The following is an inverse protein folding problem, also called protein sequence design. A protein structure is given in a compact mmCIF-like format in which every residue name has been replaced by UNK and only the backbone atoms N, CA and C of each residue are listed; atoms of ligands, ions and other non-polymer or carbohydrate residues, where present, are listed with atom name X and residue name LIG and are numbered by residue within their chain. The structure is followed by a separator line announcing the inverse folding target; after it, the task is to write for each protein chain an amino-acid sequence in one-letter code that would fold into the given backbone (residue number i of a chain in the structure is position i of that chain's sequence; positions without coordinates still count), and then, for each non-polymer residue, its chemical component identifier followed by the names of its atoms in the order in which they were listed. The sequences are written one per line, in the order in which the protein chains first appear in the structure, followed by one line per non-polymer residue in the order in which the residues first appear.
data_IF_665103472631
#
_entry.id   IF_665103472631
#
_cell.length_a   1.000
_cell.length_b   1.000
_cell.length_c   1.000
_cell.angle_alpha   90.00
_cell.angle_beta   90.00
_cell.angle_gamma   90.00
#
_symmetry.space_group_name_H-M   'P 1'
#
loop_
_entity.id
_entity.type
_entity.pdbx_description
1 polymer ?
#
# COMPACT_ATOMS: atom_id res chain seq x y z
N UNK A 1 1.59 9.06 25.28
CA UNK A 1 1.95 8.18 23.69
C UNK A 1 3.04 8.16 23.84
N UNK A 2 3.41 6.94 23.33
CA UNK A 2 5.00 6.73 22.56
C UNK A 2 4.71 6.32 21.47
N UNK A 3 5.25 6.81 20.14
CA UNK A 3 5.12 6.41 19.05
C UNK A 3 5.92 5.23 18.50
N UNK A 4 5.79 4.49 17.88
CA UNK A 4 6.32 3.27 17.33
C UNK A 4 7.65 4.01 16.50
N UNK A 5 8.86 3.80 16.92
CA UNK A 5 9.84 4.84 16.31
C UNK A 5 10.04 3.68 15.22
N UNK A 6 9.78 4.20 13.70
CA UNK A 6 9.83 3.60 12.47
C UNK A 6 11.40 3.72 12.36
N UNK A 7 12.01 2.10 11.92
CA UNK A 7 13.38 1.84 11.58
C UNK A 7 13.26 1.20 10.25
N UNK A 8 13.73 1.94 9.00
CA UNK A 8 14.16 1.06 7.85
C UNK A 8 15.10 1.44 7.91
N UNK A 9 15.74 -0.01 8.34
CA UNK A 9 17.49 -0.08 8.52
C UNK A 9 18.36 -0.96 7.43
N UNK A 10 17.69 -1.33 6.27
CA UNK A 10 17.70 -1.49 5.32
C UNK A 10 16.42 -2.02 3.95
N UNK A 11 17.21 -0.80 3.04
CA UNK A 11 15.80 -0.69 2.14
C UNK A 11 16.08 -1.97 1.14
N UNK A 12 17.15 -2.11 0.69
CA UNK A 12 17.76 -2.89 -0.42
C UNK A 12 16.94 -4.30 0.26
N UNK A 13 16.89 -4.84 1.20
CA UNK A 13 16.45 -6.13 2.08
C UNK A 13 14.75 -6.23 2.25
N UNK A 14 14.21 -4.93 2.01
CA UNK A 14 12.64 -4.65 2.62
C UNK A 14 11.86 -5.48 1.37
N UNK A 15 12.22 -5.45 -0.08
CA UNK A 15 11.42 -6.01 -0.88
C UNK A 15 11.40 -7.44 -0.41
N UNK A 16 11.73 -8.24 -0.29
CA UNK A 16 12.55 -9.73 0.24
C UNK A 16 11.92 -10.24 1.76
N UNK A 17 12.34 -9.31 2.47
CA UNK A 17 11.69 -9.58 3.97
C UNK A 17 9.82 -9.07 4.01
N UNK A 18 9.37 -7.97 2.77
CA UNK A 18 7.81 -8.09 2.78
C UNK A 18 7.58 -9.28 2.26
N UNK A 19 8.29 -9.79 1.15
CA UNK A 19 8.30 -11.36 0.59
C UNK A 19 7.84 -12.25 1.31
N UNK A 20 8.68 -12.74 2.66
CA UNK A 20 9.00 -13.71 3.52
C UNK A 20 6.95 -13.49 4.32
N UNK A 21 7.31 -11.90 4.35
CA UNK A 21 5.83 -11.72 5.36
C UNK A 21 4.60 -12.13 5.03
N UNK A 22 4.39 -11.97 3.13
CA UNK A 22 3.47 -12.06 2.79
C UNK A 22 3.19 -13.61 2.32
N UNK A 23 4.18 -14.19 2.00
CA UNK A 23 4.36 -16.10 2.25
C UNK A 23 3.69 -16.48 3.63
N UNK A 24 4.12 -16.15 4.69
CA UNK A 24 3.79 -16.58 5.99
C UNK A 24 2.36 -16.16 6.38
N UNK A 25 1.48 -14.65 5.61
CA UNK A 25 0.54 -14.79 6.13
C UNK A 25 -0.74 -15.50 4.99
N UNK A 26 -0.11 -15.74 3.50
CA UNK A 26 -0.84 -16.56 2.73
C UNK A 26 -1.09 -17.76 3.53
N UNK A 27 0.01 -18.59 4.37
CA UNK A 27 -0.21 -20.37 4.64
C UNK A 27 -1.14 -19.52 5.90
N UNK A 28 -0.99 -18.44 6.64
CA UNK A 28 -2.21 -18.88 8.09
C UNK A 28 -3.24 -18.21 7.39
N UNK A 29 -3.93 -17.72 6.17
CA UNK A 29 -4.97 -17.36 5.46
C UNK A 29 -5.49 -18.91 4.91
N UNK A 30 -4.69 -19.11 4.30
CA UNK A 30 -5.19 -20.89 4.19
C UNK A 30 -5.45 -21.48 4.80
N UNK A 31 -4.63 -21.67 6.17
CA UNK A 31 -5.24 -22.65 7.46
C UNK A 31 -6.41 -21.84 7.75
N UNK A 32 -6.70 -20.42 7.72
CA UNK A 32 -8.62 -20.09 8.33
C UNK A 32 -9.24 -20.69 7.54
N UNK A 33 -8.90 -20.51 6.03
CA UNK A 33 -10.09 -20.85 5.14
C UNK A 33 -10.16 -22.70 5.00
N UNK A 34 -9.52 -23.14 5.17
CA UNK A 34 -9.53 -24.64 4.82
C UNK A 34 -10.19 -25.19 6.34
N UNK A 35 -9.78 -24.44 7.58
CA UNK A 35 -10.79 -25.11 8.70
C UNK A 35 -11.86 -24.89 9.10
N UNK A 36 -12.77 -25.47 10.19
CA UNK A 36 -13.62 -25.63 10.48
C UNK A 36 -14.30 -24.14 11.42
N UNK A 37 -13.27 -23.15 11.42
CA UNK A 37 -13.78 -22.09 12.12
C UNK A 37 -14.70 -21.00 11.61
N UNK A 38 -15.68 -20.39 12.38
CA UNK A 38 -16.87 -19.87 11.11
C UNK A 38 -17.28 -18.79 12.15
N UNK A 39 -16.78 -18.46 13.27
CA UNK A 39 -16.80 -17.09 13.91
C UNK A 39 -16.24 -15.48 13.58
N UNK A 40 -16.68 -14.75 14.21
CA UNK A 40 -16.03 -13.43 13.50
C UNK A 40 -14.91 -13.52 14.68
N UNK A 41 -14.50 -13.84 15.38
CA UNK A 41 -13.39 -13.94 16.48
C UNK A 41 -12.29 -15.10 15.79
N UNK A 42 -12.78 -15.75 15.30
CA UNK A 42 -11.63 -17.18 15.09
C UNK A 42 -11.43 -16.89 13.11
N UNK A 43 -11.82 -15.81 12.73
CA UNK A 43 -12.03 -15.78 10.98
C UNK A 43 -11.63 -14.08 10.63
N UNK A 44 -12.47 -13.37 10.84
CA UNK A 44 -12.04 -12.14 10.75
C UNK A 44 -11.34 -11.32 11.84
N UNK A 45 -11.38 -11.52 12.62
CA UNK A 45 -10.40 -10.95 14.11
C UNK A 45 -9.11 -11.49 13.86
N UNK A 46 -8.58 -12.43 13.06
CA UNK A 46 -7.16 -12.52 12.69
C UNK A 46 -6.77 -11.81 11.14
N UNK A 47 -7.78 -12.20 9.91
CA UNK A 47 -7.19 -11.36 9.01
C UNK A 47 -7.10 -9.97 9.36
N UNK A 48 -8.09 -9.35 10.30
CA UNK A 48 -7.52 -7.90 10.86
C UNK A 48 -6.30 -7.80 11.55
N UNK A 49 -5.86 -8.72 12.12
CA UNK A 49 -4.77 -9.04 12.82
C UNK A 49 -3.68 -9.19 11.92
N UNK A 50 -3.73 -9.84 10.70
CA UNK A 50 -2.35 -9.60 9.15
C UNK A 50 -2.57 -8.86 8.48
N UNK A 51 -3.45 -8.00 8.29
CA UNK A 51 -3.57 -6.53 7.88
C UNK A 51 -2.93 -5.30 8.15
N UNK A 52 -2.97 -5.71 9.75
CA UNK A 52 -2.49 -4.25 10.56
C UNK A 52 -1.18 -4.71 10.51
N UNK A 53 -0.61 -6.11 10.97
CA UNK A 53 1.18 -6.45 10.81
C UNK A 53 1.62 -6.08 9.44
N UNK A 54 1.19 -6.04 8.23
CA UNK A 54 1.23 -5.36 7.10
C UNK A 54 1.67 -4.11 7.10
N UNK A 55 0.65 -3.45 7.62
CA UNK A 55 0.21 -2.10 7.41
C UNK A 55 1.25 -1.47 8.08
N UNK A 56 1.44 -2.01 9.71
CA UNK A 56 3.02 -2.07 10.12
C UNK A 56 4.24 -1.85 9.49
N UNK A 57 4.13 -3.20 8.53
CA UNK A 57 5.50 -3.20 7.92
C UNK A 57 5.71 -2.45 7.09
N UNK A 58 4.44 -2.10 6.10
CA UNK A 58 4.92 -1.17 4.84
C UNK A 58 4.84 0.31 4.83
N UNK A 59 4.15 0.63 5.97
CA UNK A 59 4.04 2.39 6.43
C UNK A 59 5.21 2.60 6.59
N UNK A 60 6.58 2.46 6.83
CA UNK A 60 7.75 2.75 6.96
C UNK A 60 8.29 3.43 5.83
N UNK A 61 8.46 2.55 5.04
CA UNK A 61 8.71 2.54 3.46
C UNK A 61 7.97 3.53 2.41
N UNK A 62 6.73 3.28 2.82
CA UNK A 62 5.58 4.07 1.96
C UNK A 62 5.71 5.36 2.43
N UNK A 63 5.83 5.49 3.64
CA UNK A 63 6.16 7.07 4.52
C UNK A 63 7.49 7.83 3.56
N UNK A 64 8.03 7.09 4.09
CA UNK A 64 9.46 7.17 3.74
C UNK A 64 10.31 7.63 1.59
N UNK A 65 9.46 6.83 1.25
CA UNK A 65 9.29 7.02 -0.13
C UNK A 65 8.37 7.96 -0.63
N UNK A 66 7.80 8.93 0.16
CA UNK A 66 6.80 9.99 0.12
C UNK A 66 7.03 11.08 0.52
N UNK A 67 8.21 11.37 1.48
CA UNK A 67 8.73 12.38 2.43
C UNK A 67 9.83 12.62 2.04
N UNK A 68 10.24 12.04 2.03
CA UNK A 68 12.26 11.82 1.75
C UNK A 68 12.23 11.04 1.45
N UNK A 69 12.06 10.90 -0.30
CA UNK A 69 12.25 10.10 -1.50
C UNK A 69 13.87 9.85 -1.66
N UNK A 70 14.20 8.97 -1.95
CA UNK A 70 16.10 8.63 -2.76
C UNK A 70 15.44 7.77 -3.77
N UNK A 71 16.72 7.62 -4.38
CA UNK A 71 16.78 6.07 -4.87
C UNK A 71 16.68 4.96 -4.92
N UNK A 72 17.60 5.16 -3.27
CA UNK A 72 17.27 3.79 -2.29
C UNK A 72 15.83 3.06 -1.87
N UNK A 73 14.88 4.75 -1.79
CA UNK A 73 13.69 4.32 -1.07
C UNK A 73 12.46 3.89 -2.69
N UNK A 74 12.80 4.52 -3.43
CA UNK A 74 12.24 4.50 -4.51
C UNK A 74 12.33 3.25 -5.29
N UNK A 75 13.46 2.91 -5.05
CA UNK A 75 13.47 1.03 -5.62
C UNK A 75 12.74 0.27 -4.52
N UNK A 76 13.30 0.19 -3.45
CA UNK A 76 12.36 -0.24 -2.34
C UNK A 76 11.35 -0.75 -2.66
N UNK A 77 10.19 0.39 -3.05
CA UNK A 77 8.90 0.69 -3.23
C UNK A 77 8.99 0.25 -4.37
N UNK A 78 9.33 0.27 -5.51
CA UNK A 78 8.76 -0.20 -6.84
C UNK A 78 8.93 -1.46 -7.15
N UNK A 79 9.76 -2.15 -5.99
CA UNK A 79 10.15 -3.98 -6.14
C UNK A 79 9.05 -4.46 -5.25
N UNK A 80 8.65 -3.82 -4.43
CA UNK A 80 7.55 -4.13 -3.48
C UNK A 80 5.71 -3.56 -3.42
N UNK A 81 5.86 -2.80 -4.68
CA UNK A 81 4.15 -2.84 -5.74
C UNK A 81 4.03 -4.06 -6.06
N UNK A 82 4.73 -4.90 -7.08
CA UNK A 82 3.87 -6.13 -7.41
C UNK A 82 3.83 -7.28 -6.87
N UNK A 83 4.85 -7.39 -5.40
CA UNK A 83 4.59 -8.12 -4.66
C UNK A 83 3.24 -8.22 -4.09
N UNK A 84 2.92 -7.26 -3.47
CA UNK A 84 1.58 -6.87 -2.92
C UNK A 84 0.57 -6.40 -3.56
N UNK A 85 0.60 -6.10 -4.79
CA UNK A 85 -0.63 -6.25 -5.55
C UNK A 85 -1.14 -7.67 -5.94
N UNK A 86 -0.24 -8.36 -6.38
CA UNK A 86 -0.46 -9.96 -6.34
C UNK A 86 -0.87 -10.52 -5.18
N UNK A 87 -0.57 -10.49 -3.91
CA UNK A 87 -0.42 -10.87 -2.57
C UNK A 87 -2.44 -10.63 -2.56
N UNK A 88 -2.33 -9.16 -2.79
CA UNK A 88 -3.81 -8.21 -2.48
C UNK A 88 -4.87 -9.16 -3.29
N UNK A 89 -4.44 -9.68 -4.49
CA UNK A 89 -5.74 -10.13 -5.56
C UNK A 89 -5.80 -11.88 -4.80
N UNK A 90 -4.51 -12.42 -4.73
CA UNK A 90 -4.52 -13.80 -4.28
C UNK A 90 -5.51 -14.15 -3.07
N UNK A 91 -5.74 -12.72 -1.93
CA UNK A 91 -6.51 -13.22 -0.77
C UNK A 91 -8.08 -12.48 -1.11
N UNK A 92 -8.71 -11.76 -1.42
CA UNK A 92 -9.67 -10.50 -2.34
C UNK A 92 -10.33 -11.79 -3.35
N UNK A 93 -9.66 -12.16 -4.24
CA UNK A 93 -10.46 -12.97 -5.00
C UNK A 93 -10.82 -14.60 -4.37
N UNK A 94 -9.82 -15.38 -3.08
CA UNK A 94 -9.77 -16.59 -2.73
C UNK A 94 -11.40 -16.46 -2.36
N UNK A 95 -12.43 -17.56 -3.20
CA UNK A 95 -13.24 -17.68 -3.32
C UNK A 95 -14.07 -18.86 -1.65
N UNK A 96 -13.05 -19.57 -1.22
CA UNK A 96 -13.29 -20.24 -0.28
C UNK A 96 -13.02 -19.31 0.54
N UNK A 97 -12.49 -18.38 0.93
CA UNK A 97 -12.57 -17.67 1.87
C UNK A 97 -13.70 -16.46 1.76
N UNK A 98 -14.15 -16.09 0.94
CA UNK A 98 -15.20 -15.11 1.03
C UNK A 98 -16.78 -16.08 0.88
N UNK A 99 -16.93 -17.15 0.67
CA UNK A 99 -18.16 -18.34 1.35
C UNK A 99 -17.80 -18.17 2.41
N UNK A 100 -16.70 -18.38 3.20
CA UNK A 100 -16.41 -18.75 4.76
C UNK A 100 -17.10 -17.37 5.52
N UNK A 101 -16.52 -16.32 5.07
CA UNK A 101 -16.79 -14.78 5.82
C UNK A 101 -18.21 -14.64 5.62
N UNK A 102 -18.93 -15.27 4.49
CA UNK A 102 -20.46 -14.54 4.09
C UNK A 102 -20.84 -15.17 4.99
N UNK A 103 -20.87 -16.64 5.54
CA UNK A 103 -21.64 -17.38 6.34
C UNK A 103 -21.61 -17.48 8.09
N UNK A 104 -20.37 -15.99 8.05
CA UNK A 104 -20.42 -15.54 9.38
C UNK A 104 -21.71 -15.37 9.89
N UNK A 105 -22.67 -15.36 11.25
CA UNK A 105 -23.52 -13.87 11.59
C UNK A 105 -22.45 -13.59 12.83
N UNK A 106 -23.12 -12.34 13.35
CA UNK A 106 -22.76 -11.34 14.57
C UNK A 106 -23.93 -10.93 14.90
N UNK A 107 -24.47 -10.89 16.52
CA UNK A 107 -24.97 -10.17 17.24
C UNK A 107 -24.58 -8.59 16.81
N UNK A 108 -23.51 -8.52 17.23
CA UNK A 108 -22.74 -7.25 17.81
C UNK A 108 -23.08 -6.42 16.79
N UNK A 109 -23.37 -4.91 16.27
CA UNK A 109 -23.14 -4.07 15.65
C UNK A 109 -22.14 -3.86 14.55
N UNK A 110 -20.97 -3.40 16.08
CA UNK A 110 -19.48 -3.29 14.82
C UNK A 110 -18.96 -4.69 13.84
N UNK A 111 -19.08 -5.85 14.96
CA UNK A 111 -19.07 -7.02 14.22
C UNK A 111 -19.73 -7.10 12.70
N UNK A 112 -21.14 -6.92 12.77
CA UNK A 112 -22.07 -7.10 11.54
C UNK A 112 -21.68 -6.19 10.51
N UNK A 113 -21.25 -4.80 10.79
CA UNK A 113 -20.32 -3.56 10.03
C UNK A 113 -19.40 -3.99 9.00
N UNK A 114 -18.38 -4.33 9.65
CA UNK A 114 -17.18 -5.38 9.60
C UNK A 114 -17.62 -6.77 8.80
N UNK A 115 -18.58 -7.67 8.77
CA UNK A 115 -18.57 -8.69 7.72
C UNK A 115 -19.50 -8.11 6.65
N UNK A 116 -20.13 -7.33 6.83
CA UNK A 116 -20.79 -6.29 5.35
C UNK A 116 -19.62 -5.46 4.58
N UNK A 117 -19.03 -4.99 5.10
CA UNK A 117 -17.66 -4.61 4.38
C UNK A 117 -17.32 -5.69 4.14
N UNK A 118 -16.05 -6.15 4.79
CA UNK A 118 -15.50 -7.72 3.95
C UNK A 118 -15.99 -8.20 2.65
N UNK A 119 -17.70 -8.47 3.25
CA UNK A 119 -18.36 -8.92 2.03
C UNK A 119 -18.54 -8.31 0.67
N UNK A 120 -18.58 -6.85 0.93
CA UNK A 120 -18.64 -6.16 -0.15
C UNK A 120 -17.25 -5.76 -1.02
N UNK A 121 -16.14 -5.57 -0.08
CA UNK A 121 -14.92 -5.05 -0.88
C UNK A 121 -14.13 -6.77 -1.53
N UNK A 122 -14.98 -7.97 -1.30
CA UNK A 122 -14.57 -8.80 -1.90
C UNK A 122 -14.96 -9.15 -2.99
N UNK A 123 -16.72 -8.65 -3.10
CA UNK A 123 -17.42 -8.26 -4.68
C UNK A 123 -16.70 -7.30 -5.43
N UNK A 124 -16.29 -6.19 -4.69
CA UNK A 124 -15.76 -5.05 -5.64
C UNK A 124 -14.47 -5.36 -6.01
N UNK A 125 -13.68 -6.38 -5.42
CA UNK A 125 -12.46 -6.97 -5.92
C UNK A 125 -12.43 -8.19 -6.73
N UNK A 126 -13.84 -8.35 -7.33
CA UNK A 126 -13.93 -9.29 -8.22
C UNK A 126 -13.86 -11.05 -7.67
N UNK A 127 -14.02 -11.25 -6.62
CA UNK A 127 -14.18 -12.61 -5.60
C UNK A 127 -15.24 -13.46 -6.72
N UNK A 128 -16.42 -13.06 -7.51
CA UNK A 128 -17.47 -14.05 -8.31
C UNK A 128 -17.16 -13.88 -9.39
N UNK A 129 -16.10 -13.09 -10.39
CA UNK A 129 -15.61 -13.25 -11.89
C UNK A 129 -15.10 -14.71 -12.09
N UNK A 130 -15.24 -15.27 -13.39
CA UNK A 130 -14.66 -16.56 -13.40
C UNK A 130 -13.39 -16.13 -13.46
N UNK A 131 -12.73 -17.34 -13.98
CA UNK A 131 -11.09 -17.51 -13.38
C UNK A 131 -10.24 -16.69 -14.81
N UNK A 132 -10.83 -16.49 -15.98
CA UNK A 132 -10.28 -15.67 -16.82
C UNK A 132 -9.86 -14.16 -16.10
N UNK A 133 -11.75 -13.75 -16.04
CA UNK A 133 -11.68 -12.49 -15.47
C UNK A 133 -11.10 -11.83 -14.54
N UNK A 134 -10.80 -12.56 -13.69
CA UNK A 134 -10.25 -12.90 -12.48
C UNK A 134 -8.38 -12.38 -12.61
N UNK A 135 -8.15 -13.51 -13.51
CA UNK A 135 -6.40 -13.35 -13.96
C UNK A 135 -6.61 -11.51 -14.47
N UNK A 136 -7.19 -11.48 -15.97
CA UNK A 136 -7.67 -10.04 -16.17
C UNK A 136 -7.49 -8.96 -15.24
N UNK A 137 -8.53 -8.95 -13.93
CA UNK A 137 -8.66 -8.00 -12.94
C UNK A 137 -7.43 -7.36 -11.92
N UNK A 138 -6.21 -9.04 -11.99
CA UNK A 138 -5.28 -9.30 -11.22
C UNK A 138 -3.85 -8.21 -11.94
N UNK A 139 -3.84 -8.62 -13.42
CA UNK A 139 -3.49 -7.99 -14.17
C UNK A 139 -3.60 -6.15 -14.61
N UNK A 140 -4.21 -6.05 -14.19
CA UNK A 140 -5.11 -4.47 -14.59
C UNK A 140 -4.55 -3.58 -13.07
N UNK A 141 -4.59 -4.58 -12.22
CA UNK A 141 -4.24 -3.91 -10.18
C UNK A 141 -2.75 -3.83 -10.27
N UNK A 142 -2.19 -4.77 -10.89
CA UNK A 142 -0.63 -4.36 -10.92
C UNK A 142 -0.36 -3.41 -11.87
N UNK A 143 -0.69 -3.23 -13.00
CA UNK A 143 -0.71 -2.14 -13.80
C UNK A 143 -0.83 -0.83 -13.37
N UNK A 144 -2.02 -0.72 -12.59
CA UNK A 144 -3.01 0.29 -11.81
C UNK A 144 -1.81 1.00 -11.08
N UNK A 145 -1.33 0.16 -10.40
CA UNK A 145 0.03 0.25 -9.32
C UNK A 145 1.28 0.22 -9.75
N UNK A 146 1.70 0.11 -11.09
CA UNK A 146 2.41 0.65 -11.83
C UNK A 146 2.16 2.15 -12.16
N UNK A 147 1.60 2.12 -13.05
CA UNK A 147 1.27 3.76 -13.58
C UNK A 147 1.11 4.54 -12.62
N UNK A 148 0.71 3.96 -11.29
CA UNK A 148 0.52 5.07 -10.04
C UNK A 148 1.33 5.90 -9.65
N UNK A 149 2.65 4.76 -9.27
CA UNK A 149 3.85 5.17 -9.22
C UNK A 149 4.41 5.80 -10.19
N UNK A 150 4.38 5.66 -11.52
CA UNK A 150 5.16 5.91 -12.29
C UNK A 150 4.68 7.78 -12.70
N UNK A 151 3.62 8.05 -12.13
CA UNK A 151 3.04 9.23 -12.13
C UNK A 151 3.81 9.87 -10.99
N UNK A 152 3.75 9.78 -9.87
CA UNK A 152 4.16 9.93 -9.14
C UNK A 152 5.63 10.43 -9.23
N UNK A 153 5.94 9.44 -9.50
CA UNK A 153 7.64 9.54 -9.86
C UNK A 153 7.58 10.77 -10.76
N UNK A 154 7.27 10.94 -11.83
CA UNK A 154 7.40 11.81 -12.68
C UNK A 154 6.86 13.14 -12.38
N UNK A 155 6.25 13.40 -11.72
CA UNK A 155 5.47 14.79 -11.15
C UNK A 155 6.95 15.37 -10.02
N UNK A 156 7.73 14.21 -9.29
CA UNK A 156 8.51 14.35 -8.68
C UNK A 156 9.95 14.92 -9.46
N UNK A 157 10.20 14.56 -10.36
CA UNK A 157 11.37 14.48 -11.48
C UNK A 157 10.88 15.97 -11.53
N UNK A 158 9.82 15.97 -12.15
CA UNK A 158 9.39 17.07 -13.49
C UNK A 158 9.64 18.69 -12.26
N UNK A 159 9.00 18.50 -10.94
CA UNK A 159 8.78 19.43 -10.38
C UNK A 159 10.69 19.81 -9.51
N UNK A 160 11.32 18.93 -9.30
CA UNK A 160 12.78 18.90 -9.09
C UNK A 160 13.42 19.63 -10.06
N UNK A 161 13.27 18.84 -11.18
CA UNK A 161 14.14 19.59 -12.49
C UNK A 161 14.03 20.94 -13.14
N UNK A 162 13.15 21.41 -12.39
CA UNK A 162 12.78 23.20 -12.95
C UNK A 162 12.93 24.59 -11.67
N UNK A 163 14.07 24.91 -12.51
CA UNK A 163 14.76 26.24 -12.11
C UNK A 163 14.20 27.16 -12.53
N UNK A 164 13.54 28.56 -12.51
CA UNK A 164 13.72 29.49 -13.24
C UNK A 164 14.61 30.47 -11.86
N UNK A 165 15.67 30.64 -13.22
CA UNK A 165 17.03 31.80 -12.86
C UNK A 165 16.47 33.07 -13.27
N UNK A 166 17.08 33.96 -12.35
CA UNK A 166 15.99 35.32 -12.65
C UNK A 166 17.86 36.04 -12.81
N UNK A 167 18.39 36.73 -13.44
CA UNK A 167 19.47 37.33 -13.16
C UNK A 167 19.66 39.13 -13.24
N UNK A 168 18.49 39.36 -13.92
CA UNK A 168 18.01 41.35 -13.27
C UNK A 168 17.36 41.60 -11.66
N UNK A 169 17.88 41.86 -11.04
CA UNK A 169 17.26 42.38 -9.60
C UNK A 169 16.06 43.28 -10.06
N UNK A 170 15.64 43.77 -10.94
CA UNK A 170 14.60 44.53 -11.24
C UNK A 170 13.46 43.88 -11.79
N UNK A 171 13.95 42.20 -12.02
CA UNK A 171 12.21 41.50 -12.37
C UNK A 171 12.18 41.14 -11.28
N UNK A 172 12.43 40.77 -9.82
CA UNK A 172 12.24 40.41 -8.46
C UNK A 172 12.03 41.75 -7.56
N UNK A 173 11.49 43.29 -8.33
CA UNK A 173 11.05 44.07 -7.50
C UNK A 173 9.56 43.38 -6.93
N UNK A 174 9.60 43.46 -5.47
CA UNK A 174 8.43 43.40 -4.84
C UNK A 174 8.15 41.93 -4.04
N UNK A 175 9.28 41.34 -4.22
CA UNK A 175 9.53 39.70 -3.19
C UNK A 175 10.27 40.56 -2.14
N UNK A 176 9.66 40.26 -1.05
CA UNK A 176 10.47 39.70 0.27
C UNK A 176 11.73 40.02 0.47
N UNK A 177 12.78 40.15 0.87
CA UNK A 177 14.29 40.24 1.38
C UNK A 177 14.38 38.78 1.94
N UNK A 178 13.43 38.30 2.69
CA UNK A 178 13.29 36.73 3.48
C UNK A 178 13.36 35.93 2.44
N UNK A 179 12.63 36.02 1.58
CA UNK A 179 12.42 34.77 -0.25
C UNK A 179 13.39 35.27 -0.79
N UNK A 180 13.80 36.37 -1.15
CA UNK A 180 15.13 36.65 -2.09
C UNK A 180 16.38 35.93 -1.63
N UNK A 181 16.39 36.13 -0.15
CA UNK A 181 17.75 35.35 0.97
C UNK A 181 17.66 33.90 0.53
N UNK A 182 16.34 33.20 0.37
CA UNK A 182 16.12 31.66 0.83
C UNK A 182 16.49 31.13 -0.67
N UNK A 183 16.07 32.13 -2.06
CA UNK A 183 16.16 31.99 -3.54
C UNK A 183 17.59 31.85 -3.94
N UNK A 184 18.74 32.72 -3.16
CA UNK A 184 19.90 33.29 -3.77
C UNK A 184 20.77 31.81 -3.51
N UNK A 185 21.07 31.56 -4.97
CA UNK A 185 22.15 30.56 -5.09
C UNK A 185 23.67 30.99 -5.45
N UNK A 186 24.53 30.21 -5.19
CA UNK A 186 25.49 30.92 -5.55
C UNK A 186 26.00 29.94 -6.92
N UNK A 187 26.13 30.53 -7.89
CA UNK A 187 26.25 29.72 -9.38
C UNK A 187 28.12 29.37 -9.42
#
# INVERSE_FOLDING_TARGET
MQFTKFKVDNLEQFPKDLEKLLAKQLETIDEITNSNKNSYQEVLKPMQDLDNELELFFTPLSHLNSVNNSEESKKAYEESLPKLSKFSSQVSQNEKLFEKIKNITSDDLEEKKVIDNSIRDFVLSGAKLPIEQKKELEEINIKLSELSNNFFQNLLDANSAYELIIEDEKDVVGIPDSDLVLAKTQI
#
